data_IF_913944592969
#
_entry.id   IF_913944592969
#
_cell.length_a   1.000
_cell.length_b   1.000
_cell.length_c   1.000
_cell.angle_alpha   90.00
_cell.angle_beta   90.00
_cell.angle_gamma   90.00
#
_symmetry.space_group_name_H-M   'P 1'
#
loop_
_entity.id
_entity.type
_entity.pdbx_description
1 polymer ?
#
# COMPACT_ATOMS: atom_id res chain seq x y z
N UNK A 1 -24.78 -17.85 -10.32
CA UNK A 1 -24.16 -16.65 -9.42
C UNK A 1 -24.73 -15.43 -10.23
N UNK A 2 -24.90 -14.50 -8.96
CA UNK A 2 -25.29 -12.91 -9.28
C UNK A 2 -23.71 -12.25 -9.56
N UNK A 3 -24.32 -11.35 -10.59
CA UNK A 3 -23.07 -10.14 -11.13
C UNK A 3 -22.24 -9.83 -10.38
N UNK A 4 -22.34 -9.31 -8.80
CA UNK A 4 -21.21 -9.22 -8.32
C UNK A 4 -20.49 -10.32 -7.40
N UNK A 5 -21.39 -11.88 -7.61
CA UNK A 5 -20.05 -12.34 -6.81
C UNK A 5 -18.87 -12.93 -8.15
N UNK A 6 -19.41 -12.91 -10.03
CA UNK A 6 -18.14 -13.18 -10.97
C UNK A 6 -17.23 -11.76 -10.75
N UNK A 7 -17.75 -10.86 -10.27
CA UNK A 7 -16.53 -9.50 -10.18
C UNK A 7 -15.51 -9.47 -9.67
N UNK A 8 -15.92 -10.07 -8.31
CA UNK A 8 -15.19 -10.10 -6.38
C UNK A 8 -14.68 -11.26 -6.99
N UNK A 9 -14.76 -12.13 -7.96
CA UNK A 9 -13.94 -13.72 -7.80
C UNK A 9 -12.76 -12.70 -8.89
N UNK A 10 -13.35 -12.40 -10.24
CA UNK A 10 -12.92 -12.30 -11.54
C UNK A 10 -11.02 -10.65 -10.85
N UNK A 11 -11.81 -10.03 -9.68
CA UNK A 11 -10.81 -9.34 -9.49
C UNK A 11 -9.89 -10.14 -8.51
N UNK A 12 -10.14 -11.17 -7.66
CA UNK A 12 -9.22 -11.84 -6.48
C UNK A 12 -8.11 -12.50 -7.36
N UNK A 13 -8.83 -13.12 -8.75
CA UNK A 13 -7.67 -13.86 -9.29
C UNK A 13 -7.02 -12.95 -10.22
N UNK A 14 -7.26 -11.80 -10.88
CA UNK A 14 -6.11 -11.06 -11.21
C UNK A 14 -5.51 -10.44 -10.13
N UNK A 15 -6.13 -9.64 -8.94
CA UNK A 15 -5.03 -8.96 -7.94
C UNK A 15 -3.81 -10.56 -7.60
N UNK A 16 -4.45 -11.69 -7.39
CA UNK A 16 -3.85 -12.41 -6.79
C UNK A 16 -2.45 -13.08 -7.98
N UNK A 17 -2.96 -12.65 -9.01
CA UNK A 17 -1.81 -13.01 -10.41
C UNK A 17 -0.71 -11.77 -10.67
N UNK A 18 -1.03 -10.88 -10.26
CA UNK A 18 -0.08 -9.35 -10.30
C UNK A 18 0.75 -9.53 -9.04
N UNK A 19 0.17 -9.83 -7.78
CA UNK A 19 1.49 -10.10 -6.50
C UNK A 19 2.11 -11.24 -7.04
N UNK A 20 1.58 -12.59 -7.68
CA UNK A 20 2.69 -13.70 -8.06
C UNK A 20 3.82 -12.96 -8.61
N UNK A 21 3.14 -12.53 -9.71
CA UNK A 21 4.66 -12.12 -11.35
C UNK A 21 5.45 -11.25 -10.62
N UNK A 22 4.77 -10.42 -9.82
CA UNK A 22 5.67 -9.15 -9.26
C UNK A 22 6.74 -9.89 -8.19
N UNK A 23 6.28 -10.98 -7.12
CA UNK A 23 6.98 -11.45 -6.71
C UNK A 23 8.55 -12.87 -7.19
N UNK A 24 7.74 -12.72 -8.33
CA UNK A 24 8.82 -13.73 -8.91
C UNK A 24 9.91 -12.78 -9.48
N UNK A 25 9.39 -11.98 -10.49
CA UNK A 25 9.99 -10.52 -10.75
C UNK A 25 11.09 -9.93 -9.47
N UNK A 26 10.49 -9.86 -8.37
CA UNK A 26 11.25 -9.39 -7.39
C UNK A 26 12.25 -10.37 -6.72
N UNK A 27 11.90 -11.41 -6.77
CA UNK A 27 12.70 -12.81 -6.39
C UNK A 27 14.18 -13.13 -7.53
N UNK A 28 13.78 -12.56 -8.26
CA UNK A 28 15.15 -12.83 -9.50
C UNK A 28 15.93 -11.86 -9.29
N UNK A 29 15.36 -10.26 -9.38
CA UNK A 29 15.85 -9.38 -9.32
C UNK A 29 16.79 -9.33 -7.66
N UNK A 30 16.21 -9.99 -6.60
CA UNK A 30 17.01 -10.65 -5.72
C UNK A 30 18.00 -11.27 -4.98
N UNK A 31 18.11 -12.23 -6.30
CA UNK A 31 19.36 -13.40 -6.29
C UNK A 31 20.88 -12.72 -5.98
N UNK A 32 20.60 -11.69 -6.30
CA UNK A 32 21.88 -11.09 -5.73
C UNK A 32 22.43 -10.99 -4.47
N UNK A 33 21.76 -11.14 -3.49
CA UNK A 33 21.50 -11.41 -2.11
C UNK A 33 20.67 -12.28 -1.17
N UNK A 34 20.95 -13.29 -0.35
CA UNK A 34 20.27 -14.16 0.20
C UNK A 34 19.31 -13.60 1.22
N UNK A 35 19.99 -12.81 1.81
CA UNK A 35 19.07 -11.92 2.67
C UNK A 35 17.94 -11.01 2.38
N UNK A 36 17.48 -10.61 1.16
CA UNK A 36 16.83 -10.11 0.69
C UNK A 36 15.22 -11.28 0.85
N UNK A 37 15.78 -12.27 -0.48
CA UNK A 37 15.05 -13.17 -0.76
C UNK A 37 14.31 -13.76 0.84
N UNK A 38 14.78 -14.13 1.95
CA UNK A 38 14.61 -14.29 3.30
C UNK A 38 13.84 -13.59 3.88
N UNK A 39 13.87 -12.24 3.46
CA UNK A 39 12.62 -11.12 4.01
C UNK A 39 11.18 -11.61 2.81
N UNK A 40 11.89 -11.38 1.95
CA UNK A 40 10.44 -10.83 0.93
C UNK A 40 9.47 -12.05 0.54
N UNK A 41 9.91 -13.32 0.70
CA UNK A 41 9.54 -14.10 0.56
C UNK A 41 8.33 -14.92 1.65
N UNK A 42 8.16 -14.92 2.68
CA UNK A 42 7.87 -15.13 4.07
C UNK A 42 6.58 -13.69 3.84
N UNK A 43 6.76 -12.53 3.81
CA UNK A 43 5.55 -11.50 3.72
C UNK A 43 5.02 -11.67 2.92
N UNK A 44 5.30 -12.13 1.23
CA UNK A 44 4.43 -12.25 -0.11
C UNK A 44 3.83 -13.41 0.14
N UNK A 45 4.40 -14.32 0.94
CA UNK A 45 3.24 -15.58 0.60
C UNK A 45 2.15 -15.17 1.88
N UNK A 46 2.20 -14.72 2.85
CA UNK A 46 1.46 -14.33 3.89
C UNK A 46 0.20 -13.44 3.26
N UNK A 47 0.86 -12.21 2.34
CA UNK A 47 -0.15 -11.32 1.87
C UNK A 47 -0.83 -12.11 0.87
N UNK A 48 -0.53 -12.42 0.16
CA UNK A 48 -1.33 -13.57 -0.74
C UNK A 48 -2.12 -14.80 -0.18
N UNK A 49 -2.01 -14.89 0.71
CA UNK A 49 -3.23 -16.45 2.12
C UNK A 49 -4.20 -15.72 2.67
N UNK A 50 -3.73 -13.93 2.99
CA UNK A 50 -4.72 -13.13 3.54
C UNK A 50 -5.39 -12.74 2.62
N UNK A 51 -4.98 -12.12 1.37
CA UNK A 51 -5.75 -11.55 0.47
C UNK A 51 -6.83 -12.08 0.05
N UNK A 52 -6.39 -13.98 -0.44
CA UNK A 52 -7.26 -14.99 -0.75
C UNK A 52 -8.27 -15.09 0.18
N UNK A 53 -8.15 -15.50 1.66
CA UNK A 53 -9.19 -15.21 2.29
C UNK A 53 -10.19 -14.10 2.22
N UNK A 54 -9.64 -13.07 2.28
CA UNK A 54 -10.70 -11.77 2.42
C UNK A 54 -11.63 -12.01 1.03
N UNK A 55 -11.09 -12.28 0.18
CA UNK A 55 -11.60 -12.21 -1.09
C UNK A 55 -12.49 -13.17 -0.97
N UNK A 56 -12.29 -14.64 -0.77
CA UNK A 56 -13.26 -15.87 -0.46
C UNK A 56 -13.93 -16.08 0.03
N UNK A 57 -14.23 -15.46 1.66
CA UNK A 57 -15.05 -14.53 2.64
C UNK A 57 -16.14 -13.94 1.77
N UNK A 58 -16.07 -12.98 1.34
CA UNK A 58 -16.81 -11.73 0.58
C UNK A 58 -17.66 -12.68 -0.41
N UNK A 59 -17.21 -13.49 -1.21
CA UNK A 59 -17.65 -14.42 -2.39
C UNK A 59 -18.66 -15.03 -1.56
N UNK A 60 -18.35 -16.06 -0.62
CA UNK A 60 -19.17 -16.67 -0.02
C UNK A 60 -19.94 -15.53 0.88
N UNK A 61 -19.61 -14.43 1.14
CA UNK A 61 -21.23 -13.67 1.74
C UNK A 61 -21.68 -12.87 0.65
N UNK A 62 -22.08 -12.78 -0.20
CA UNK A 62 -22.24 -12.65 -1.60
C UNK A 62 -23.58 -14.05 -2.39
N UNK A 63 -22.70 -14.95 -2.02
CA UNK A 63 -23.39 -15.69 -2.48
C UNK A 63 -25.02 -16.16 -1.12
N UNK A 64 -24.34 -15.75 0.02
CA UNK A 64 -25.37 -16.32 0.94
C UNK A 64 -26.85 -15.20 0.90
N UNK A 65 -26.30 -13.80 1.07
CA UNK A 65 -27.10 -12.87 0.55
C UNK A 65 -27.85 -12.96 -1.10
N UNK A 66 -27.42 -13.80 -1.80
CA UNK A 66 -28.35 -14.03 -2.92
C UNK A 66 -29.03 -15.31 -2.74
N UNK A 67 -29.41 -16.15 -1.24
CA UNK A 67 -29.96 -17.18 -0.94
C UNK A 67 -31.40 -17.05 -0.27
N UNK A 68 -30.95 -16.36 0.77
CA UNK A 68 -31.79 -16.18 2.00
C UNK A 68 -32.75 -14.57 2.03
N UNK A 69 -33.97 -14.63 2.51
CA UNK A 69 -34.34 -13.51 3.19
C UNK A 69 -33.64 -13.19 3.96
N UNK A 70 -33.32 -12.08 4.30
CA UNK A 70 -32.52 -11.56 5.29
C UNK A 70 -32.74 -10.63 6.78
N UNK A 71 -32.99 -11.61 7.90
CA UNK A 71 -32.93 -10.41 9.11
C UNK A 71 -31.75 -10.90 10.07
N UNK A 72 -31.47 -12.34 10.17
CA UNK A 72 -30.49 -12.47 11.22
C UNK A 72 -29.27 -13.30 10.90
N UNK A 73 -28.61 -12.94 9.72
CA UNK A 73 -27.25 -13.62 9.37
C UNK A 73 -26.24 -12.09 9.51
N UNK A 74 -26.47 -10.82 9.93
CA UNK A 74 -25.58 -9.95 9.63
C UNK A 74 -24.45 -9.31 10.93
N UNK A 75 -25.05 -9.76 12.23
CA UNK A 75 -24.13 -9.30 13.31
C UNK A 75 -22.73 -10.15 13.29
N UNK A 76 -22.38 -11.16 12.84
CA UNK A 76 -21.40 -12.17 13.38
C UNK A 76 -19.96 -12.33 12.50
N UNK A 77 -20.30 -11.38 11.10
CA UNK A 77 -19.61 -11.58 10.10
C UNK A 77 -18.42 -10.18 10.12
N UNK A 78 -19.22 -8.96 10.22
CA UNK A 78 -18.28 -8.07 10.27
C UNK A 78 -16.90 -8.20 11.08
N UNK A 79 -17.17 -8.99 12.45
CA UNK A 79 -16.27 -9.11 13.11
C UNK A 79 -15.06 -10.04 13.25
N UNK A 80 -15.32 -10.95 12.23
CA UNK A 80 -13.89 -11.94 11.64
C UNK A 80 -13.22 -11.20 10.91
N UNK A 81 -13.97 -10.23 9.95
CA UNK A 81 -12.89 -9.40 8.82
C UNK A 81 -12.48 -8.36 9.13
N UNK A 82 -12.98 -7.78 10.45
CA UNK A 82 -12.63 -7.07 11.64
C UNK A 82 -11.34 -7.20 11.98
N UNK A 83 -11.56 -8.79 12.66
CA UNK A 83 -10.43 -8.62 13.70
C UNK A 83 -9.54 -9.11 12.36
N UNK A 84 -9.46 -9.96 11.29
CA UNK A 84 -8.37 -10.37 10.12
C UNK A 84 -7.84 -8.80 10.06
N UNK A 85 -8.22 -8.18 9.90
CA UNK A 85 -7.76 -6.65 9.61
C UNK A 85 -7.36 -5.77 10.07
N UNK A 86 -7.64 -5.78 11.30
CA UNK A 86 -7.37 -4.61 12.27
C UNK A 86 -6.54 -5.19 13.59
N UNK A 87 -6.79 -6.44 13.76
CA UNK A 87 -5.54 -7.40 14.90
C UNK A 87 -4.97 -8.57 14.62
N UNK A 88 -5.31 -9.28 13.32
CA UNK A 88 -4.74 -10.58 12.53
C UNK A 88 -3.61 -9.98 12.11
N UNK A 89 -3.41 -10.91 11.29
CA UNK A 89 -1.95 -10.96 10.07
C UNK A 89 -2.00 -9.85 9.02
N UNK A 90 -3.17 -9.80 8.45
CA UNK A 90 -3.44 -8.58 7.47
C UNK A 90 -2.34 -7.11 7.70
N UNK A 91 -2.99 -6.56 9.19
CA UNK A 91 -2.02 -5.30 9.72
C UNK A 91 -0.61 -5.73 9.87
N UNK A 92 -0.27 -6.37 10.28
CA UNK A 92 1.08 -7.04 10.35
C UNK A 92 1.97 -7.43 8.97
N UNK A 93 1.21 -7.97 8.66
CA UNK A 93 2.01 -8.33 6.97
C UNK A 93 1.89 -7.36 6.16
N UNK A 94 0.76 -6.22 6.23
CA UNK A 94 1.03 -5.32 5.51
C UNK A 94 2.18 -4.19 6.46
N UNK A 95 2.61 -3.80 7.71
CA UNK A 95 3.98 -3.55 7.88
C UNK A 95 4.77 -4.21 7.47
N UNK A 96 4.76 -5.23 7.08
CA UNK A 96 6.30 -6.12 6.62
C UNK A 96 6.65 -5.58 5.31
N UNK A 97 5.00 -5.04 4.33
CA UNK A 97 5.70 -4.83 3.00
C UNK A 97 6.60 -3.94 3.42
N UNK A 98 6.39 -2.46 3.87
CA UNK A 98 7.53 -1.27 3.85
C UNK A 98 8.72 -1.80 4.14
N UNK A 99 8.80 -3.47 4.84
CA UNK A 99 10.36 -3.63 5.10
C UNK A 99 10.53 -4.02 3.71
N UNK A 100 10.04 -4.98 2.54
CA UNK A 100 10.19 -5.26 1.19
C UNK A 100 10.40 -3.73 0.81
N UNK A 101 9.99 -2.77 0.69
CA UNK A 101 10.13 -1.93 0.03
C UNK A 101 11.53 -1.26 0.27
N UNK A 102 12.02 -0.90 1.77
CA UNK A 102 13.20 -0.76 2.23
C UNK A 102 14.19 -1.93 1.64
N UNK A 103 14.04 -3.04 1.94
CA UNK A 103 14.71 -3.89 1.08
C UNK A 103 15.07 -3.80 -0.30
N UNK A 104 14.41 -3.36 -1.14
CA UNK A 104 14.49 -3.18 -2.47
C UNK A 104 15.13 -1.77 -2.66
N UNK A 105 15.32 -0.70 -1.96
CA UNK A 105 15.85 0.71 -2.08
C UNK A 105 17.19 -0.05 -1.58
N UNK A 106 17.52 -0.85 -0.87
CA UNK A 106 19.02 -1.00 -0.79
C UNK A 106 19.67 -1.47 -1.49
N UNK A 107 19.56 -2.50 -3.33
CA UNK A 107 20.15 -2.58 -4.43
C UNK A 107 20.50 -1.47 -4.90
N UNK A 108 22.08 -2.03 -5.13
CA UNK A 108 22.84 -1.14 -6.12
C UNK A 108 22.43 -0.84 -7.44
N UNK A 109 21.61 -1.46 -8.30
CA UNK A 109 21.10 -0.93 -9.56
C UNK A 109 19.71 -0.49 -9.17
N UNK A 110 20.32 1.07 -9.33
CA UNK A 110 19.51 2.06 -8.88
C UNK A 110 18.15 2.36 -9.81
N UNK A 111 18.26 2.04 -11.47
CA UNK A 111 17.41 2.19 -12.08
C UNK A 111 16.06 1.34 -12.40
N UNK A 112 17.14 -0.43 -11.87
CA UNK A 112 15.79 -1.58 -12.00
C UNK A 112 15.12 -1.87 -11.10
N UNK A 113 15.81 -1.10 -9.67
CA UNK A 113 15.40 -1.05 -7.90
C UNK A 113 14.07 -0.02 -8.26
N UNK A 114 14.22 1.14 -8.67
CA UNK A 114 13.16 2.04 -8.36
C UNK A 114 12.10 1.64 -9.34
N UNK A 115 12.22 0.78 -10.34
CA UNK A 115 10.91 0.13 -11.32
C UNK A 115 10.09 -0.41 -10.48
N UNK A 116 10.96 -1.68 -10.05
CA UNK A 116 10.32 -2.57 -8.67
C UNK A 116 9.32 -2.47 -7.28
N UNK A 117 9.89 -0.97 -7.17
CA UNK A 117 9.92 -0.36 -5.89
C UNK A 117 8.68 -0.09 -6.65
N UNK A 118 8.71 1.27 -7.26
CA UNK A 118 6.97 1.64 -8.05
C UNK A 118 6.06 0.65 -8.34
N UNK A 119 6.32 -0.29 -9.16
CA UNK A 119 5.30 -1.11 -9.14
C UNK A 119 4.60 -1.54 -8.09
N UNK A 120 5.51 -2.09 -6.62
CA UNK A 120 5.18 -2.51 -5.58
C UNK A 120 4.20 -1.59 -5.00
N UNK A 121 4.77 -0.20 -4.74
CA UNK A 121 3.45 0.84 -4.54
C UNK A 121 2.43 0.78 -5.72
N UNK A 122 2.54 1.06 -6.72
CA UNK A 122 1.49 0.94 -7.42
C UNK A 122 0.44 -0.47 -7.48
N UNK A 123 0.70 -1.53 -7.52
CA UNK A 123 0.56 -2.53 -6.78
C UNK A 123 -0.84 -2.80 -4.98
N UNK A 124 0.32 -2.15 -3.81
CA UNK A 124 -0.59 -1.85 -3.02
C UNK A 124 -1.48 -0.95 -3.07
N UNK A 125 -1.56 0.27 -3.73
CA UNK A 125 -1.94 0.90 -3.81
C UNK A 125 -3.90 0.36 -4.33
N UNK A 126 -3.77 -0.17 -5.55
CA UNK A 126 -5.15 -0.90 -6.15
C UNK A 126 -4.96 -1.98 -5.07
N UNK A 127 -4.88 -2.68 -4.24
CA UNK A 127 -5.26 -3.58 -3.88
C UNK A 127 -5.99 -2.61 -2.93
N UNK A 128 -5.94 -1.92 -1.67
CA UNK A 128 -6.79 -0.88 -1.13
C UNK A 128 -8.12 -0.24 -1.71
N UNK A 129 -8.17 -0.14 -2.93
CA UNK A 129 -8.90 0.25 -4.37
C UNK A 129 -9.81 -0.78 -4.41
N UNK A 130 -9.25 -1.86 -4.37
CA UNK A 130 -9.93 -3.10 -4.80
C UNK A 130 -11.02 -3.30 -3.58
N UNK A 131 -10.16 -3.65 -2.79
CA UNK A 131 -10.86 -4.41 -1.06
C UNK A 131 -12.20 -2.97 -0.54
N UNK A 132 -11.61 -2.36 -0.87
CA UNK A 132 -12.76 -0.64 -0.51
C UNK A 132 -13.92 -0.82 -1.34
N UNK A 133 -13.46 -0.66 -2.63
CA UNK A 133 -14.59 -1.31 -4.01
C UNK A 133 -15.70 -2.15 -3.59
N UNK A 134 -15.15 -2.78 -3.70
CA UNK A 134 -15.69 -4.83 -3.23
C UNK A 134 -16.53 -4.86 -1.58
N UNK A 135 -16.36 -3.37 -0.81
CA UNK A 135 -17.04 -3.29 0.13
C UNK A 135 -16.39 -4.84 1.55
N UNK A 136 -14.80 -5.10 1.26
CA UNK A 136 -14.19 -6.31 1.73
C UNK A 136 -13.52 -5.06 3.06
N UNK A 137 -13.32 -4.40 2.79
CA UNK A 137 -12.81 -3.40 3.56
C UNK A 137 -13.46 -1.88 3.74
N UNK A 138 -13.75 -1.46 4.79
CA UNK A 138 -14.75 -0.29 5.66
C UNK A 138 -13.80 0.69 5.40
N UNK A 139 -14.18 2.04 5.13
CA UNK A 139 -13.77 3.46 5.15
C UNK A 139 -12.71 3.23 6.57
N UNK A 140 -13.46 3.28 7.61
CA UNK A 140 -12.95 3.12 8.97
C UNK A 140 -11.54 2.05 9.00
N UNK A 141 -11.82 1.00 8.55
CA UNK A 141 -10.53 0.07 8.52
C UNK A 141 -9.34 0.46 7.47
N UNK A 142 -9.97 1.23 6.21
CA UNK A 142 -8.67 2.21 5.27
C UNK A 142 -8.34 3.28 6.26
N UNK A 143 -8.97 4.08 7.09
CA UNK A 143 -8.77 5.29 7.89
C UNK A 143 -7.46 4.30 9.13
N UNK A 144 -7.94 3.77 9.74
CA UNK A 144 -6.89 2.80 10.45
C UNK A 144 -5.61 2.57 9.83
N UNK A 145 -5.71 1.86 9.11
CA UNK A 145 -4.76 0.89 7.91
C UNK A 145 -3.93 2.27 7.71
N UNK A 146 -4.10 3.30 6.96
CA UNK A 146 -3.24 4.57 6.74
C UNK A 146 -2.65 5.22 7.83
N UNK A 147 -3.23 5.33 8.81
CA UNK A 147 -2.94 6.54 9.64
C UNK A 147 -1.79 6.10 11.02
N UNK A 148 -1.54 4.51 10.97
CA UNK A 148 -0.57 3.65 11.38
C UNK A 148 0.91 4.66 10.72
N UNK A 149 1.91 4.68 11.69
CA UNK A 149 3.37 4.78 10.98
C UNK A 149 3.47 4.75 9.63
N UNK A 150 3.19 2.86 9.15
CA UNK A 150 3.47 2.19 8.25
C UNK A 150 2.57 2.99 6.97
N UNK A 151 1.46 3.06 7.37
CA UNK A 151 0.46 3.93 6.10
C UNK A 151 1.01 5.26 6.05
N UNK A 152 1.71 6.02 6.71
CA UNK A 152 1.93 7.07 6.32
C UNK A 152 3.18 7.18 5.84
N UNK A 153 4.39 6.13 6.18
CA UNK A 153 5.46 5.94 5.02
C UNK A 153 5.31 6.07 3.82
N UNK A 154 3.81 5.13 3.56
CA UNK A 154 3.49 4.11 2.23
C UNK A 154 3.00 5.31 1.40
N UNK A 155 2.22 6.55 2.02
CA UNK A 155 2.17 7.47 1.46
C UNK A 155 3.27 8.62 0.68
N UNK A 156 3.99 8.76 1.79
CA UNK A 156 5.34 9.58 2.11
C UNK A 156 5.85 9.16 0.50
N UNK A 157 6.14 7.54 0.75
CA UNK A 157 7.08 7.14 -0.52
C UNK A 157 6.80 7.10 -1.91
N UNK A 158 4.97 7.28 -1.56
CA UNK A 158 4.52 6.93 -2.93
C UNK A 158 4.80 8.57 -3.89
N UNK A 159 4.75 9.39 -2.84
CA UNK A 159 4.82 10.99 -3.17
C UNK A 159 6.05 11.51 -3.40
N UNK A 160 7.08 11.07 -2.96
CA UNK A 160 8.45 11.23 -3.62
C UNK A 160 9.10 10.88 -4.89
N UNK A 161 8.05 9.73 -4.88
CA UNK A 161 8.92 9.34 -6.41
C UNK A 161 8.05 9.42 -7.39
N UNK A 162 6.25 9.66 -7.29
CA UNK A 162 5.55 10.52 -8.18
C UNK A 162 5.71 11.78 -8.79
N UNK A 163 5.90 12.68 -7.16
CA UNK A 163 5.89 13.97 -7.79
C UNK A 163 7.22 14.40 -8.39
N UNK A 164 7.08 15.50 -9.39
CA UNK A 164 8.23 15.58 -10.60
C UNK A 164 9.17 16.57 -9.15
N UNK A 165 10.39 15.59 -9.62
CA UNK A 165 11.54 16.37 -8.63
C UNK A 165 12.53 17.41 -9.66
N UNK A 166 11.56 18.35 -10.56
CA UNK A 166 12.40 19.25 -10.99
C UNK A 166 12.48 20.38 -10.13
N UNK A 167 13.00 20.56 -9.00
CA UNK A 167 13.75 21.52 -8.18
C UNK A 167 15.77 21.93 -8.30
N UNK A 168 15.67 21.76 -9.46
CA UNK A 168 16.97 22.41 -9.40
C UNK A 168 17.62 23.85 -8.78
N UNK A 169 17.11 24.74 -8.08
CA UNK A 169 16.77 25.10 -6.61
C UNK A 169 15.35 24.93 -6.33
N UNK A 170 15.83 25.02 -5.23
CA UNK A 170 13.92 25.18 -4.01
C UNK A 170 14.03 26.38 -3.79
N UNK A 171 13.16 26.74 -4.38
CA UNK A 171 12.31 28.09 -4.72
C UNK A 171 11.75 28.12 -3.23
N UNK A 172 11.35 29.44 -2.35
CA UNK A 172 10.63 29.96 -1.25
C UNK A 172 8.79 29.64 -1.42
N UNK A 173 8.72 29.45 -2.81
CA UNK A 173 7.66 28.88 -3.42
C UNK A 173 7.66 27.49 -3.08
N UNK A 174 8.52 26.54 -3.58
CA UNK A 174 8.35 25.31 -3.48
C UNK A 174 8.36 24.75 -2.06
N UNK A 175 8.51 25.27 -0.81
CA UNK A 175 8.23 25.34 0.44
C UNK A 175 6.59 25.58 1.09
N UNK A 176 5.70 26.32 -0.07
CA UNK A 176 4.32 26.11 0.06
C UNK A 176 3.70 25.12 -1.08
N UNK A 177 4.69 23.96 -2.01
CA UNK A 177 4.45 22.70 -2.33
C UNK A 177 3.27 21.84 -1.37
N UNK A 178 1.98 22.49 -1.55
CA UNK A 178 0.50 20.99 -0.84
C UNK A 178 1.27 19.67 -1.24
N UNK A 179 1.46 18.83 -0.69
CA UNK A 179 1.73 17.41 -1.10
C UNK A 179 0.19 16.66 -1.39
N UNK A 180 -0.72 17.09 -0.56
CA UNK A 180 -2.11 16.53 -0.39
C UNK A 180 -2.84 16.67 -1.55
N UNK A 181 -2.75 18.29 -1.58
CA UNK A 181 -3.15 18.58 -3.32
C UNK A 181 -2.96 17.95 -4.79
N UNK A 182 -1.51 18.18 -3.98
CA UNK A 182 -0.89 17.54 -5.80
C UNK A 182 -1.20 16.22 -5.57
N UNK A 183 -1.40 15.48 -4.85
CA UNK A 183 -1.64 13.69 -5.36
C UNK A 183 -2.95 13.92 -5.40
N UNK A 184 -3.91 14.58 -4.74
CA UNK A 184 -5.32 14.82 -5.06
C UNK A 184 -5.53 15.03 -6.70
N UNK A 185 -4.99 16.16 -6.63
CA UNK A 185 -5.16 16.74 -8.25
C UNK A 185 -4.65 16.07 -9.29
N UNK A 186 -3.39 15.92 -9.46
CA UNK A 186 -2.72 15.18 -10.29
C UNK A 186 -3.22 14.26 -11.40
N UNK A 187 -3.56 14.20 -12.65
CA UNK A 187 -3.49 13.38 -13.28
C UNK A 187 -2.73 11.92 -12.98
N UNK A 188 -1.26 11.61 -12.81
CA UNK A 188 -0.55 11.10 -12.21
C UNK A 188 -0.99 10.36 -11.17
N UNK A 189 -1.59 10.84 -10.43
CA UNK A 189 -1.84 10.51 -9.38
C UNK A 189 -3.25 9.78 -8.75
N UNK A 190 -4.17 9.35 -9.80
CA UNK A 190 -5.26 9.41 -9.92
C UNK A 190 -5.90 7.95 -8.93
N UNK A 191 -4.98 7.07 -9.09
CA UNK A 191 -5.29 5.69 -8.55
C UNK A 191 -5.10 5.67 -7.04
N UNK A 192 -4.54 6.85 -6.15
CA UNK A 192 -4.44 7.05 -5.03
C UNK A 192 -5.64 7.80 -4.22
N UNK A 193 -6.23 8.68 -5.15
CA UNK A 193 -7.37 9.52 -4.44
C UNK A 193 -8.58 8.79 -4.01
N UNK A 194 -9.08 7.30 -4.25
CA UNK A 194 -9.89 6.87 -3.63
C UNK A 194 -9.69 6.86 -1.84
N UNK A 195 -7.97 6.68 -2.27
CA UNK A 195 -7.46 6.22 -0.42
C UNK A 195 -6.74 7.74 0.10
N UNK A 196 -6.70 8.48 -0.20
CA UNK A 196 -6.31 9.40 0.39
C UNK A 196 -6.94 10.38 1.53
N UNK A 197 -8.79 10.20 1.26
CA UNK A 197 -9.78 10.88 2.16
C UNK A 197 -9.68 10.24 3.09
N UNK A 198 -9.04 9.10 3.58
CA UNK A 198 -8.94 8.65 5.08
C UNK A 198 -7.51 8.86 5.90
N UNK A 199 -6.84 9.42 5.46
CA UNK A 199 -5.60 9.96 5.50
C UNK A 199 -5.66 11.35 6.70
N UNK A 200 -5.74 11.08 7.80
CA UNK A 200 -6.02 12.33 8.84
C UNK A 200 -4.97 13.42 9.35
N UNK A 201 -5.26 14.38 9.50
CA UNK A 201 -4.94 16.12 8.85
C UNK A 201 -3.47 15.84 9.84
N UNK A 202 -3.03 15.30 11.03
CA UNK A 202 -2.28 14.80 11.50
C UNK A 202 -1.00 14.48 10.86
N UNK A 203 -1.44 13.03 10.36
CA UNK A 203 -0.57 12.23 9.27
C UNK A 203 -0.74 13.25 8.32
N UNK A 204 -1.18 14.00 7.46
CA UNK A 204 -0.84 15.15 6.37
C UNK A 204 0.14 15.82 7.12
N UNK A 205 0.22 16.45 7.77
CA UNK A 205 1.07 17.46 8.48
C UNK A 205 2.30 16.49 8.62
N UNK A 206 2.27 15.17 9.32
CA UNK A 206 3.97 14.69 9.48
C UNK A 206 4.44 14.15 7.64
N UNK A 207 3.20 13.86 7.37
CA UNK A 207 4.18 13.75 5.65
C UNK A 207 4.68 14.86 4.76
N UNK A 208 3.70 15.84 4.27
CA UNK A 208 4.20 16.94 4.31
C UNK A 208 5.90 17.33 4.77
N UNK A 209 5.79 17.49 6.03
CA UNK A 209 7.21 17.76 6.61
C UNK A 209 8.27 16.90 6.67
N UNK A 210 7.83 15.19 6.24
CA UNK A 210 9.25 14.47 6.18
C UNK A 210 9.28 14.72 4.26
N UNK A 211 8.59 14.55 3.51
CA UNK A 211 8.61 15.12 2.36
C UNK A 211 9.61 16.44 1.73
N UNK A 212 9.52 17.46 2.41
CA UNK A 212 10.45 18.77 2.53
C UNK A 212 11.49 18.04 3.00
N UNK A 213 11.89 17.83 3.91
CA UNK A 213 12.77 16.85 4.48
C UNK A 213 13.79 16.28 3.40
N UNK A 214 13.04 15.28 2.72
CA UNK A 214 13.59 14.31 1.91
C UNK A 214 14.32 15.16 0.56
N UNK A 215 13.46 16.38 -0.03
CA UNK A 215 13.06 17.40 -0.88
C UNK A 215 15.24 17.72 -0.54
N UNK A 216 15.01 18.95 0.48
CA UNK A 216 15.81 19.64 0.93
C UNK A 216 17.10 18.48 0.83
N UNK A 217 17.25 17.39 1.69
CA UNK A 217 18.24 16.52 1.60
C UNK A 217 18.93 15.93 0.66
N UNK A 218 17.87 15.81 -0.71
CA UNK A 218 18.27 15.66 -2.45
C UNK A 218 18.92 17.12 -3.02
N UNK A 219 18.39 18.09 -2.69
CA UNK A 219 18.95 19.00 -3.47
C UNK A 219 19.92 20.08 -2.69
N UNK A 220 20.05 19.85 -1.76
CA UNK A 220 21.00 20.46 -0.75
C UNK A 220 23.09 19.66 -0.58
N UNK A 221 22.90 18.52 -1.48
CA UNK A 221 23.90 18.21 -1.37
C UNK A 221 24.32 17.12 -0.27
N UNK A 222 23.49 16.79 1.25
CA UNK A 222 23.47 16.03 2.26
C UNK A 222 24.22 15.03 2.41
N UNK A 223 25.24 14.45 2.36
CA UNK A 223 25.54 12.93 2.58
C UNK A 223 24.11 11.97 3.17
N UNK A 224 23.86 11.06 2.97
CA UNK A 224 22.61 9.97 3.84
C UNK A 224 23.55 10.39 5.30
N UNK A 225 22.51 10.41 6.67
CA UNK A 225 23.43 9.73 7.49
C UNK A 225 23.38 8.01 7.43
N UNK A 226 24.50 7.83 7.87
CA UNK A 226 25.08 6.17 8.04
C UNK A 226 24.19 5.96 9.32
N UNK A 227 23.52 5.10 9.76
CA UNK A 227 22.83 4.34 10.47
C UNK A 227 21.99 5.66 11.64
N UNK A 228 20.68 5.33 11.30
CA UNK A 228 19.51 5.78 12.51
C UNK A 228 19.59 3.91 13.18
N UNK A 229 20.61 4.53 14.61
CA UNK A 229 19.82 3.51 15.42
C UNK A 229 18.62 3.76 15.76
N UNK A 230 17.57 2.90 15.28
CA UNK A 230 16.38 2.90 15.82
C UNK A 230 16.64 2.38 17.49
N UNK A 231 16.60 3.22 18.67
CA UNK A 231 16.48 2.88 20.11
C UNK A 231 14.63 2.36 19.64
#
# INVERSE_FOLDING_TARGET
MGPGVVDVHKCCVETLSKIRRWKDYALEFSEAGRNQRATIEPVLKILVQTLSFLFQEKVGELKRQNSVNLEESMEMFPQVILTSLIEGPFSRDFQDINKILDCLNQTPLQASASGLHWDAIHMISNIYTELKKYQIITGENLSYLLNQNNGSNFILDYSIHRLPEDFKKVDLLDLQFNVKLSLQESPATQTMREILPYVHDDKWKWIEFEYIKEKLRRTSGFPKPQGYLRH
#
